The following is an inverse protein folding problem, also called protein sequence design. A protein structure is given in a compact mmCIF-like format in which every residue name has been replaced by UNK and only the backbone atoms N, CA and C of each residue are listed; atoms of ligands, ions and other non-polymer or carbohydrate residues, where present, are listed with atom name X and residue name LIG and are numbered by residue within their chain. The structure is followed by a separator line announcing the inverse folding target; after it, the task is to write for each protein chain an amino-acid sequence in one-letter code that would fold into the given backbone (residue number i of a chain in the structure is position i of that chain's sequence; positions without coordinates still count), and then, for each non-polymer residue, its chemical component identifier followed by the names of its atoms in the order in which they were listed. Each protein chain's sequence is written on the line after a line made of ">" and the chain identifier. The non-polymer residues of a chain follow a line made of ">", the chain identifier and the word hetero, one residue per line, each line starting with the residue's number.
data_IF_262707604626
#
_entry.id   IF_262707604626
#
_cell.length_a   1.000
_cell.length_b   1.000
_cell.length_c   1.000
_cell.angle_alpha   90.00
_cell.angle_beta   90.00
_cell.angle_gamma   90.00
#
_symmetry.space_group_name_H-M   'P 1'
#
loop_
_entity.id
_entity.type
_entity.pdbx_description
1 polymer ?
#
# COMPACT_ATOMS: atom_id res chain seq x y z
N UNK A 1 -4.85 50.11 -21.62
CA UNK A 1 -5.90 49.83 -21.96
C UNK A 1 -6.11 49.00 -23.38
N UNK A 2 -7.34 48.15 -23.11
CA UNK A 2 -7.12 46.70 -24.05
C UNK A 2 -6.06 45.46 -24.06
N UNK A 3 -6.25 44.80 -23.17
CA UNK A 3 -6.48 43.32 -23.53
C UNK A 3 -6.96 42.90 -24.78
N UNK A 4 -6.54 41.62 -25.34
CA UNK A 4 -7.09 40.81 -25.97
C UNK A 4 -6.58 39.11 -25.66
N UNK A 5 -8.11 38.74 -25.08
CA UNK A 5 -8.05 37.24 -25.15
C UNK A 5 -8.74 36.62 -26.49
N UNK A 6 -9.19 35.44 -26.88
CA UNK A 6 -9.56 34.33 -26.15
C UNK A 6 -9.28 33.01 -26.45
N UNK A 7 -10.42 31.55 -26.85
CA UNK A 7 -10.54 30.76 -25.12
C UNK A 7 -10.05 29.52 -25.69
N UNK A 8 -10.75 28.98 -24.57
CA UNK A 8 -10.59 27.31 -24.33
C UNK A 8 -11.85 26.17 -24.91
N UNK A 9 -11.82 25.32 -25.50
CA UNK A 9 -12.26 24.31 -24.87
C UNK A 9 -13.67 24.19 -25.10
N UNK A 10 -14.39 23.06 -26.20
CA UNK A 10 -15.49 22.50 -26.12
C UNK A 10 -16.02 21.75 -27.29
N UNK A 11 -15.46 20.46 -27.52
CA UNK A 11 -15.37 19.58 -28.21
C UNK A 11 -14.89 18.20 -28.18
N UNK A 12 -15.09 17.41 -26.90
CA UNK A 12 -14.36 16.00 -26.55
C UNK A 12 -15.21 15.30 -25.38
N UNK A 13 -16.47 15.28 -25.28
CA UNK A 13 -17.15 14.73 -24.45
C UNK A 13 -18.02 13.89 -24.57
N UNK A 14 -18.60 13.61 -25.19
CA UNK A 14 -19.59 12.79 -26.20
C UNK A 14 -19.83 11.57 -26.72
N UNK A 15 -18.39 10.63 -27.15
CA UNK A 15 -18.92 9.26 -27.64
C UNK A 15 -18.56 8.00 -26.98
N UNK A 16 -17.72 8.49 -25.73
CA UNK A 16 -17.94 7.09 -25.04
C UNK A 16 -18.32 6.83 -23.92
N UNK A 17 -19.79 6.86 -24.39
CA UNK A 17 -20.48 6.02 -23.33
C UNK A 17 -22.03 5.37 -23.85
N UNK A 18 -21.48 4.27 -23.77
CA UNK A 18 -22.54 3.02 -24.22
C UNK A 18 -22.38 1.76 -24.66
N UNK A 19 -22.21 1.00 -24.58
CA UNK A 19 -21.74 -0.87 -24.54
C UNK A 19 -20.78 -1.12 -23.54
N UNK A 20 -21.23 -1.38 -22.95
CA UNK A 20 -22.08 -3.64 -22.51
C UNK A 20 -22.45 -3.17 -20.79
N UNK A 21 -23.79 -3.62 -21.04
CA UNK A 21 -23.90 -4.35 -19.86
C UNK A 21 -24.47 -5.75 -19.72
N UNK A 22 -24.54 -5.91 -18.22
CA UNK A 22 -25.07 -7.64 -17.87
C UNK A 22 -24.18 -9.05 -17.38
N UNK A 23 -24.99 -9.60 -16.58
CA UNK A 23 -24.85 -10.71 -16.14
C UNK A 23 -23.38 -11.19 -15.54
N UNK A 24 -23.04 -11.71 -14.30
CA UNK A 24 -23.99 -12.53 -13.20
C UNK A 24 -23.31 -12.66 -12.24
N UNK A 25 -24.15 -12.87 -10.83
CA UNK A 25 -24.45 -13.30 -9.32
C UNK A 25 -23.89 -15.00 -9.57
N UNK A 26 -22.85 -15.43 -8.54
CA UNK A 26 -23.49 -16.46 -7.97
C UNK A 26 -22.59 -16.85 -6.35
N UNK A 27 -22.87 -17.13 -5.42
CA UNK A 27 -21.98 -17.77 -4.08
C UNK A 27 -21.43 -18.94 -4.58
N UNK A 28 -20.33 -19.49 -3.50
CA UNK A 28 -20.36 -20.71 -3.70
C UNK A 28 -19.45 -21.14 -2.64
N UNK A 29 -19.78 -21.36 -1.10
CA UNK A 29 -18.90 -21.76 -0.56
C UNK A 29 -17.71 -23.02 -0.46
N UNK A 30 -17.08 -23.42 -0.17
CA UNK A 30 -16.13 -24.42 0.87
C UNK A 30 -15.04 -24.99 -0.59
N UNK A 31 -14.18 -25.61 -0.27
CA UNK A 31 -13.71 -27.37 0.13
C UNK A 31 -11.97 -26.94 0.74
N UNK A 32 -11.79 -27.06 2.07
CA UNK A 32 -10.68 -27.77 2.86
C UNK A 32 -10.12 -29.44 2.60
N UNK A 33 -8.94 -29.89 1.68
CA UNK A 33 -8.79 -31.05 1.55
C UNK A 33 -8.58 -31.31 2.84
N UNK A 34 -9.19 -33.00 3.49
CA UNK A 34 -9.02 -33.25 4.18
C UNK A 34 -8.43 -34.79 3.82
N UNK A 35 -7.47 -35.50 4.63
CA UNK A 35 -7.28 -36.91 4.15
C UNK A 35 -7.85 -37.33 5.35
N UNK A 36 -8.65 -38.24 4.78
CA UNK A 36 -8.87 -39.41 5.64
C UNK A 36 -8.40 -40.86 5.48
N UNK A 37 -8.02 -41.89 6.17
CA UNK A 37 -7.41 -42.77 6.40
C UNK A 37 -8.35 -43.56 7.60
N UNK A 38 -9.35 -44.52 6.70
CA UNK A 38 -10.31 -45.17 8.18
C UNK A 38 -9.62 -46.86 8.17
N UNK A 39 -9.37 -46.67 9.61
CA UNK A 39 -9.52 -48.15 9.86
C UNK A 39 -9.62 -47.78 11.71
N UNK A 40 -10.11 -48.44 12.48
CA UNK A 40 -10.54 -48.13 14.03
C UNK A 40 -9.65 -46.84 14.64
N UNK A 41 -10.45 -46.71 15.75
CA UNK A 41 -9.86 -45.37 16.48
C UNK A 41 -8.75 -44.10 15.78
N UNK A 42 -9.55 -43.16 15.29
CA UNK A 42 -9.40 -41.72 15.13
C UNK A 42 -10.11 -41.24 14.57
N UNK A 43 -10.65 -39.41 15.42
CA UNK A 43 -11.90 -38.93 13.98
C UNK A 43 -11.26 -37.30 14.51
N UNK A 44 -10.52 -36.59 13.25
CA UNK A 44 -10.56 -35.38 13.11
C UNK A 44 -11.42 -35.27 11.99
N UNK A 45 -11.91 -33.63 12.08
CA UNK A 45 -13.68 -32.88 11.58
C UNK A 45 -13.46 -32.34 10.13
N UNK A 46 -14.78 -32.49 9.78
CA UNK A 46 -15.23 -31.08 9.60
C UNK A 46 -16.79 -30.81 9.59
N UNK A 47 -17.41 -29.74 9.64
CA UNK A 47 -18.64 -29.05 9.25
C UNK A 47 -18.55 -29.21 7.98
N UNK A 48 -20.20 -29.33 7.35
CA UNK A 48 -21.38 -28.59 7.68
C UNK A 48 -22.21 -29.41 7.29
N UNK A 49 -23.24 -29.41 8.46
CA UNK A 49 -25.08 -29.50 7.90
C UNK A 49 -25.82 -28.86 6.68
N UNK A 50 -25.98 -29.28 6.00
CA UNK A 50 -27.04 -29.08 5.55
C UNK A 50 -28.04 -29.61 5.50
N UNK A 51 -28.99 -28.97 6.47
CA UNK A 51 -30.38 -29.25 6.81
C UNK A 51 -31.56 -28.65 6.07
N UNK A 52 -32.62 -29.53 5.61
CA UNK A 52 -34.08 -29.62 5.37
C UNK A 52 -34.80 -29.73 6.19
N UNK A 53 -35.73 -28.66 6.78
CA UNK A 53 -36.55 -28.43 7.36
C UNK A 53 -37.66 -29.89 7.29
N UNK A 54 -37.46 -30.45 8.46
CA UNK A 54 -39.30 -30.77 8.66
C UNK A 54 -39.66 -30.44 10.38
N UNK A 55 -40.45 -29.70 10.56
CA UNK A 55 -41.00 -29.42 11.90
C UNK A 55 -41.77 -30.75 12.29
N UNK A 56 -41.67 -30.88 13.88
CA UNK A 56 -42.84 -30.89 14.55
C UNK A 56 -42.73 -30.99 16.11
N UNK A 57 -43.40 -29.72 16.66
CA UNK A 57 -44.07 -29.67 17.93
C UNK A 57 -44.06 -30.81 18.68
N UNK A 58 -43.60 -30.15 19.90
CA UNK A 58 -44.08 -30.56 21.39
C UNK A 58 -43.84 -30.45 22.78
N UNK A 59 -44.18 -28.88 23.41
CA UNK A 59 -44.31 -28.68 24.90
C UNK A 59 -43.34 -28.10 25.74
N UNK A 60 -43.52 -27.08 25.93
CA UNK A 60 -42.39 -26.87 27.33
C UNK A 60 -42.09 -27.45 28.33
N UNK A 61 -41.18 -27.99 28.67
CA UNK A 61 -40.46 -28.85 29.74
C UNK A 61 -40.32 -27.19 30.83
N UNK A 62 -41.17 -27.39 32.12
CA UNK A 62 -40.98 -26.51 32.79
C UNK A 62 -39.51 -26.17 33.88
N UNK A 63 -38.52 -25.34 32.98
CA UNK A 63 -37.66 -25.13 33.68
C UNK A 63 -37.26 -24.18 34.47
N UNK A 64 -37.22 -24.16 36.21
CA UNK A 64 -37.19 -24.03 37.30
C UNK A 64 -35.35 -23.73 37.18
N UNK A 65 -35.35 -22.19 37.15
CA UNK A 65 -34.22 -20.77 37.28
C UNK A 65 -33.96 -21.29 38.33
N UNK A 66 -33.31 -21.95 39.34
CA UNK A 66 -32.75 -21.04 40.48
C UNK A 66 -31.47 -19.91 40.77
N UNK A 67 -32.05 -19.06 41.03
CA UNK A 67 -31.17 -17.47 41.42
C UNK A 67 -30.15 -17.99 43.21
N UNK A 68 -29.22 -18.65 42.77
CA UNK A 68 -27.85 -18.23 43.79
C UNK A 68 -27.85 -16.97 44.77
N UNK A 69 -28.35 -16.81 45.54
CA UNK A 69 -27.65 -15.59 46.58
C UNK A 69 -26.78 -15.63 46.74
N UNK A 70 -25.32 -14.42 46.47
CA UNK A 70 -24.36 -14.62 46.70
C UNK A 70 -24.03 -14.44 48.11
N UNK A 71 -22.83 -15.26 48.45
CA UNK A 71 -22.10 -15.48 49.76
C UNK A 71 -20.94 -15.91 49.29
N UNK A 72 -19.95 -15.66 48.28
CA UNK A 72 -18.39 -15.86 47.77
C UNK A 72 -17.63 -15.99 49.55
N UNK A 73 -17.55 -16.99 49.99
CA UNK A 73 -16.18 -17.66 50.48
C UNK A 73 -15.12 -17.15 49.46
N UNK A 74 -14.13 -16.87 48.86
CA UNK A 74 -13.11 -17.03 48.23
C UNK A 74 -11.78 -17.75 48.73
N UNK A 75 -11.95 -18.55 47.30
CA UNK A 75 -10.50 -19.35 46.63
C UNK A 75 -9.10 -18.06 47.15
N UNK A 76 -8.56 -18.77 47.98
CA UNK A 76 -7.15 -17.70 47.86
C UNK A 76 -6.30 -17.35 46.56
N UNK A 77 -6.89 -18.42 45.54
CA UNK A 77 -6.56 -17.49 44.27
C UNK A 77 -7.82 -16.66 43.44
N UNK A 78 -7.70 -15.35 42.47
CA UNK A 78 -8.69 -14.97 41.90
C UNK A 78 -9.01 -15.55 40.73
N UNK A 79 -10.49 -15.60 40.48
CA UNK A 79 -10.83 -16.25 39.55
C UNK A 79 -11.26 -17.84 39.19
N UNK A 80 -10.74 -18.22 40.96
CA UNK A 80 -11.13 -19.26 41.26
C UNK A 80 -12.08 -19.72 41.69
N UNK A 81 -12.84 -20.64 41.44
CA UNK A 81 -14.43 -21.27 41.82
C UNK A 81 -14.26 -22.52 42.95
N UNK A 82 -13.76 -21.57 44.44
CA UNK A 82 -13.99 -22.29 44.97
C UNK A 82 -15.71 -22.57 45.80
N UNK A 83 -16.43 -23.31 45.54
CA UNK A 83 -17.53 -23.50 45.76
C UNK A 83 -18.05 -23.04 47.33
N UNK A 84 -18.19 -22.02 47.99
CA UNK A 84 -18.32 -20.83 49.05
C UNK A 84 -19.18 -21.93 49.94
N UNK A 85 -19.58 -22.87 49.81
CA UNK A 85 -20.41 -23.45 50.98
C UNK A 85 -20.24 -25.23 50.77
N UNK A 86 -19.85 -25.89 51.83
CA UNK A 86 -19.90 -27.22 52.40
C UNK A 86 -19.52 -27.89 51.10
N UNK A 87 -17.80 -28.74 50.93
CA UNK A 87 -17.55 -29.69 50.31
C UNK A 87 -17.79 -31.12 50.81
N UNK A 88 -17.99 -32.05 50.31
CA UNK A 88 -18.08 -32.54 49.06
C UNK A 88 -19.76 -31.93 48.79
N UNK A 89 -19.77 -31.92 47.08
CA UNK A 89 -21.28 -31.44 46.67
C UNK A 89 -21.58 -33.56 45.85
N UNK A 90 -22.36 -33.70 46.39
CA UNK A 90 -23.06 -35.09 46.10
C UNK A 90 -23.60 -34.80 44.16
N UNK A 91 -23.13 -35.47 43.88
CA UNK A 91 -23.63 -36.03 41.93
C UNK A 91 -24.94 -36.81 42.22
N UNK A 92 -26.03 -36.68 41.79
CA UNK A 92 -27.37 -37.40 41.67
C UNK A 92 -27.07 -38.30 40.25
N UNK A 93 -27.21 -39.86 40.51
CA UNK A 93 -26.75 -40.95 39.64
C UNK A 93 -27.67 -40.89 38.32
N UNK A 94 -28.76 -39.57 38.04
CA UNK A 94 -29.57 -39.78 37.01
C UNK A 94 -29.07 -39.01 35.70
N UNK A 95 -28.61 -38.49 36.29
CA UNK A 95 -28.24 -36.89 34.78
C UNK A 95 -27.19 -36.69 35.45
N UNK A 96 -26.46 -35.37 33.89
CA UNK A 96 -25.43 -34.86 33.76
C UNK A 96 -25.76 -33.79 34.63
N UNK A 97 -24.59 -33.05 35.37
CA UNK A 97 -24.87 -31.63 36.37
C UNK A 97 -23.46 -30.89 35.84
N UNK A 98 -24.05 -29.67 35.75
CA UNK A 98 -22.99 -28.60 35.79
C UNK A 98 -22.61 -28.18 37.08
N UNK A 99 -20.99 -28.26 37.10
CA UNK A 99 -20.42 -27.87 38.30
C UNK A 99 -20.31 -26.17 38.24
N UNK A 100 -19.66 -25.99 37.24
CA UNK A 100 -18.98 -24.25 37.26
C UNK A 100 -19.57 -24.06 35.35
N UNK A 101 -19.98 -22.55 35.50
CA UNK A 101 -20.56 -21.99 34.18
C UNK A 101 -19.92 -20.49 34.09
N UNK A 102 -19.85 -20.28 32.82
CA UNK A 102 -19.46 -18.90 32.19
C UNK A 102 -20.06 -18.85 31.16
N UNK A 103 -21.12 -17.70 31.54
CA UNK A 103 -21.81 -17.35 30.13
C UNK A 103 -21.65 -16.25 29.45
N UNK A 104 -20.93 -15.04 30.18
CA UNK A 104 -21.32 -13.24 30.18
C UNK A 104 -19.60 -12.96 29.99
N UNK A 105 -18.96 -13.82 29.25
CA UNK A 105 -17.52 -12.67 28.79
C UNK A 105 -17.64 -11.96 27.43
N UNK A 106 -19.08 -12.20 26.79
CA UNK A 106 -19.42 -11.68 25.82
C UNK A 106 -19.18 -10.06 25.82
N UNK A 107 -19.22 -9.40 27.15
CA UNK A 107 -19.59 -8.39 27.43
C UNK A 107 -18.88 -7.39 26.96
N UNK A 108 -17.44 -7.90 27.08
CA UNK A 108 -15.99 -7.04 26.74
C UNK A 108 -15.13 -7.79 26.03
N UNK A 109 -15.75 -8.47 24.57
CA UNK A 109 -14.62 -8.94 23.90
C UNK A 109 -13.97 -10.10 24.04
N UNK A 110 -14.43 -10.77 25.21
CA UNK A 110 -13.77 -12.18 25.79
C UNK A 110 -14.66 -13.36 25.72
N UNK A 111 -13.85 -14.52 26.00
CA UNK A 111 -14.37 -15.41 25.65
C UNK A 111 -14.15 -16.41 27.28
N UNK A 112 -15.07 -17.32 27.67
CA UNK A 112 -14.12 -17.96 28.61
C UNK A 112 -13.03 -18.61 28.22
N UNK A 113 -12.19 -18.89 29.54
CA UNK A 113 -11.09 -19.56 29.58
C UNK A 113 -11.15 -20.84 30.68
N UNK A 114 -10.57 -21.48 30.76
CA UNK A 114 -10.12 -22.47 31.58
C UNK A 114 -8.89 -22.74 31.98
N UNK A 115 -8.30 -22.60 32.97
CA UNK A 115 -6.92 -22.51 33.22
C UNK A 115 -6.77 -23.63 34.29
N UNK A 116 -7.38 -24.19 35.11
CA UNK A 116 -7.23 -24.96 35.79
C UNK A 116 -8.88 -25.71 36.06
N UNK A 117 -8.39 -27.41 35.92
CA UNK A 117 -9.73 -28.17 36.29
C UNK A 117 -9.24 -29.46 36.99
N UNK A 118 -9.36 -29.20 38.69
CA UNK A 118 -8.85 -29.84 39.18
C UNK A 118 -10.47 -30.73 40.34
N UNK A 119 -10.78 -31.55 39.86
CA UNK A 119 -12.13 -32.52 40.29
C UNK A 119 -11.64 -34.25 40.82
N UNK A 120 -11.97 -34.07 42.07
CA UNK A 120 -11.98 -36.07 43.10
C UNK A 120 -12.91 -36.00 43.24
N UNK A 121 -13.30 -37.76 43.20
CA UNK A 121 -14.51 -38.47 43.86
C UNK A 121 -14.12 -38.21 44.82
N UNK A 122 -15.11 -38.29 45.93
CA UNK A 122 -14.40 -38.38 47.50
C UNK A 122 -15.15 -39.60 48.03
N UNK A 123 -16.12 -40.07 47.04
CA UNK A 123 -16.77 -41.20 47.41
C UNK A 123 -15.70 -42.66 47.04
N UNK A 124 -15.90 -43.83 48.05
CA UNK A 124 -15.28 -44.93 47.38
C UNK A 124 -14.71 -45.59 45.93
N UNK A 125 -16.34 -44.89 45.26
CA UNK A 125 -16.62 -45.42 44.04
C UNK A 125 -15.76 -44.36 42.68
N UNK A 126 -14.74 -45.02 42.26
CA UNK A 126 -13.74 -43.94 41.49
C UNK A 126 -14.60 -43.81 40.49
N UNK A 127 -15.87 -43.71 40.10
CA UNK A 127 -15.98 -44.04 38.12
C UNK A 127 -17.02 -42.80 38.27
N UNK A 128 -16.71 -41.43 37.99
CA UNK A 128 -16.88 -40.17 37.52
C UNK A 128 -16.58 -40.07 36.20
N UNK A 129 -17.41 -39.31 35.28
CA UNK A 129 -16.25 -38.45 34.22
C UNK A 129 -17.13 -37.39 34.46
N UNK A 130 -16.34 -36.13 33.89
CA UNK A 130 -16.14 -34.75 34.06
C UNK A 130 -15.92 -34.66 32.52
N UNK A 131 -16.23 -33.19 31.80
CA UNK A 131 -15.79 -32.64 30.34
C UNK A 131 -16.27 -31.32 30.40
N UNK A 132 -15.26 -30.93 29.66
CA UNK A 132 -15.97 -29.34 28.86
C UNK A 132 -16.33 -29.07 27.97
N UNK A 133 -18.04 -28.46 27.71
CA UNK A 133 -18.76 -28.22 26.71
C UNK A 133 -18.79 -26.56 26.68
N UNK A 134 -19.50 -26.79 25.42
CA UNK A 134 -20.33 -25.57 25.26
C UNK A 134 -21.92 -25.66 25.64
N UNK A 135 -22.55 -24.80 25.01
CA UNK A 135 -23.85 -24.67 25.67
C UNK A 135 -24.71 -25.80 24.66
N UNK A 136 -24.47 -25.69 23.32
CA UNK A 136 -25.06 -27.02 22.95
C UNK A 136 -24.70 -28.43 23.35
N UNK A 137 -23.60 -28.48 23.71
CA UNK A 137 -23.22 -29.61 23.81
C UNK A 137 -23.86 -30.07 25.63
N UNK A 138 -23.92 -28.74 26.16
CA UNK A 138 -24.37 -28.81 27.52
C UNK A 138 -25.92 -29.03 27.43
N UNK A 139 -26.79 -28.25 26.23
CA UNK A 139 -28.18 -29.10 26.24
C UNK A 139 -28.15 -30.30 25.98
N UNK A 140 -27.76 -30.51 24.90
CA UNK A 140 -27.65 -32.70 25.04
C UNK A 140 -26.95 -33.39 25.85
N UNK A 141 -26.04 -32.82 27.31
CA UNK A 141 -25.55 -33.62 27.82
C UNK A 141 -27.13 -34.00 28.67
N UNK A 142 -27.61 -32.43 29.51
CA UNK A 142 -28.87 -32.45 30.04
C UNK A 142 -30.19 -33.57 29.99
N UNK A 143 -30.29 -33.12 28.44
CA UNK A 143 -31.14 -33.90 27.67
C UNK A 143 -31.11 -35.47 27.45
N UNK A 144 -29.97 -36.13 28.21
CA UNK A 144 -29.53 -37.58 27.63
C UNK A 144 -29.12 -37.52 26.41
N UNK A 145 -28.99 -36.51 25.02
CA UNK A 145 -28.47 -36.87 24.81
C UNK A 145 -27.16 -37.46 24.60
N UNK A 146 -26.17 -38.22 23.45
CA UNK A 146 -24.89 -38.37 23.12
C UNK A 146 -24.08 -36.66 22.60
N UNK A 147 -23.20 -36.59 23.24
CA UNK A 147 -22.24 -35.19 22.92
C UNK A 147 -20.61 -35.19 23.04
N UNK A 148 -20.22 -34.23 22.29
CA UNK A 148 -18.25 -34.55 22.54
C UNK A 148 -18.01 -33.54 23.40
N UNK A 149 -17.11 -34.17 24.54
CA UNK A 149 -16.63 -33.28 25.55
C UNK A 149 -14.86 -32.92 24.99
N UNK A 150 -14.08 -32.08 26.01
CA UNK A 150 -13.06 -32.10 26.15
C UNK A 150 -12.77 -32.54 27.52
N UNK A 151 -12.12 -33.62 27.24
CA UNK A 151 -11.87 -34.20 29.10
C UNK A 151 -10.68 -33.73 29.01
N UNK A 152 -10.57 -33.89 30.69
CA UNK A 152 -9.26 -32.48 31.52
C UNK A 152 -8.75 -33.48 32.48
N UNK A 153 -7.79 -34.32 32.93
CA UNK A 153 -7.84 -34.99 33.82
C UNK A 153 -6.68 -34.09 34.70
N UNK A 154 -7.31 -33.99 36.05
CA UNK A 154 -6.73 -33.40 36.68
C UNK A 154 -5.81 -34.08 37.30
N UNK A 155 -4.61 -33.85 37.66
CA UNK A 155 -3.92 -34.87 38.89
C UNK A 155 -4.29 -34.76 40.12
N UNK A 156 -4.15 -36.41 40.38
CA UNK A 156 -5.26 -36.68 41.97
C UNK A 156 -4.02 -35.59 43.58
N UNK A 157 -3.31 -35.39 43.05
CA UNK A 157 -2.69 -34.46 44.18
C UNK A 157 -2.83 -33.21 44.35
N UNK A 158 -3.35 -32.53 43.47
CA UNK A 158 -3.30 -31.30 43.61
C UNK A 158 -5.07 -31.00 43.87
N UNK A 159 -6.02 -31.66 43.95
CA UNK A 159 -7.24 -31.51 43.64
C UNK A 159 -7.33 -30.50 45.83
N UNK A 160 -6.72 -30.67 46.97
CA UNK A 160 -6.46 -30.01 47.56
C UNK A 160 -6.57 -28.77 47.39
N UNK A 161 -5.58 -28.09 46.68
CA UNK A 161 -4.75 -26.75 46.74
C UNK A 161 -5.02 -26.24 45.56
N UNK A 162 -5.36 -24.66 45.71
CA UNK A 162 -5.20 -23.76 44.53
C UNK A 162 -4.03 -23.25 44.10
N UNK A 163 -3.65 -24.53 42.59
CA UNK A 163 -2.36 -24.09 42.60
C UNK A 163 -2.84 -23.43 41.23
N UNK A 164 -1.94 -22.71 41.00
CA UNK A 164 -1.87 -21.86 39.40
C UNK A 164 -0.98 -23.28 38.66
N UNK A 165 -1.86 -23.49 36.93
CA UNK A 165 -1.47 -24.46 36.04
C UNK A 165 -0.45 -23.42 35.64
N UNK A 166 0.48 -23.58 35.16
CA UNK A 166 1.49 -22.89 33.76
C UNK A 166 0.55 -23.46 32.29
N UNK A 167 0.33 -24.41 32.49
CA UNK A 167 -0.08 -24.75 31.12
C UNK A 167 -1.54 -23.31 30.45
N UNK A 168 -1.39 -23.29 29.55
CA UNK A 168 -2.78 -22.76 28.54
C UNK A 168 -3.86 -22.45 29.15
N UNK A 169 -4.62 -21.71 29.42
CA UNK A 169 -5.75 -21.81 29.68
C UNK A 169 -6.63 -22.39 28.26
N UNK A 170 -7.33 -23.38 28.22
CA UNK A 170 -8.39 -23.55 27.02
C UNK A 170 -9.28 -22.61 26.96
N UNK A 171 -9.08 -21.75 25.63
CA UNK A 171 -10.60 -20.45 25.39
C UNK A 171 -11.51 -21.37 24.77
N UNK A 172 -12.93 -21.48 24.75
CA UNK A 172 -14.20 -21.62 24.40
C UNK A 172 -14.98 -20.69 23.97
N UNK A 173 -15.07 -21.08 22.40
CA UNK A 173 -16.28 -19.09 21.69
C UNK A 173 -17.39 -19.81 22.44
N UNK A 174 -18.11 -18.66 22.99
CA UNK A 174 -19.43 -18.41 23.48
C UNK A 174 -19.57 -19.07 25.36
N UNK A 175 -20.56 -19.61 25.25
CA UNK A 175 -20.29 -20.23 26.70
C UNK A 175 -19.70 -21.74 27.28
N UNK A 176 -18.94 -21.55 28.23
CA UNK A 176 -18.14 -23.10 28.49
C UNK A 176 -18.73 -23.43 29.78
N UNK A 177 -18.95 -24.60 29.94
CA UNK A 177 -19.71 -25.40 31.33
C UNK A 177 -18.36 -26.59 31.38
N UNK A 178 -18.08 -26.72 32.38
CA UNK A 178 -17.68 -28.10 33.32
C UNK A 178 -19.20 -28.67 33.79
N UNK A 179 -19.07 -29.96 33.00
CA UNK A 179 -20.29 -30.89 33.04
C UNK A 179 -19.63 -32.49 33.95
N UNK A 180 -20.49 -32.70 34.73
CA UNK A 180 -19.96 -34.09 35.58
C UNK A 180 -21.06 -34.82 35.61
N UNK A 181 -21.04 -36.55 35.56
CA UNK A 181 -21.34 -37.58 35.79
C UNK A 181 -20.63 -38.68 36.44
N UNK A 182 -22.08 -39.11 37.12
CA UNK A 182 -21.67 -40.24 38.12
C UNK A 182 -21.38 -41.48 36.83
N UNK A 183 -20.63 -42.44 36.84
CA UNK A 183 -20.76 -43.53 35.47
C UNK A 183 -21.56 -44.59 36.46
N UNK A 184 -21.63 -45.06 37.97
CA UNK A 184 -22.31 -45.44 38.18
C UNK A 184 -23.16 -44.86 38.68
N UNK A 185 -24.80 -45.91 37.62
CA UNK A 185 -26.16 -44.89 37.80
C UNK A 185 -27.18 -45.95 39.49
N UNK A 186 -26.11 -46.20 39.85
CA UNK A 186 -27.12 -46.33 41.25
C UNK A 186 -26.51 -45.95 42.67
N UNK A 187 -25.20 -45.31 42.28
CA UNK A 187 -24.89 -44.96 43.73
C UNK A 187 -24.72 -42.88 43.25
N UNK A 188 -24.95 -42.04 44.40
CA UNK A 188 -24.69 -40.71 44.83
C UNK A 188 -23.07 -40.74 44.64
N UNK A 189 -22.47 -39.96 43.71
CA UNK A 189 -21.07 -39.58 43.64
C UNK A 189 -20.70 -38.45 44.41
N UNK A 190 -19.66 -38.36 45.56
CA UNK A 190 -19.41 -37.43 46.00
C UNK A 190 -18.22 -36.61 45.62
N UNK A 191 -18.29 -35.36 44.91
CA UNK A 191 -17.34 -35.05 44.40
C UNK A 191 -17.19 -33.48 45.11
N UNK A 192 -15.39 -33.00 45.03
CA UNK A 192 -14.63 -32.42 45.29
C UNK A 192 -14.24 -31.62 44.24
N UNK A 193 -14.27 -30.32 43.76
CA UNK A 193 -13.30 -29.47 42.95
C UNK A 193 -12.49 -27.96 43.14
N UNK A 194 -11.44 -27.49 42.42
CA UNK A 194 -11.38 -26.67 42.28
C UNK A 194 -11.45 -26.35 40.84
N UNK A 195 -11.86 -24.92 39.97
CA UNK A 195 -12.10 -24.64 38.98
C UNK A 195 -11.49 -23.23 39.06
N UNK A 196 -10.40 -22.86 37.57
CA UNK A 196 -10.19 -21.57 37.66
C UNK A 196 -10.73 -21.39 35.95
N UNK A 197 -11.56 -20.73 36.24
CA UNK A 197 -12.27 -19.88 34.82
C UNK A 197 -12.62 -18.45 34.72
N UNK A 198 -11.88 -17.88 33.86
CA UNK A 198 -11.91 -16.05 33.73
C UNK A 198 -12.20 -16.11 32.26
N UNK A 199 -12.79 -14.70 31.94
CA UNK A 199 -13.00 -14.16 30.54
C UNK A 199 -11.26 -13.72 30.41
N UNK A 200 -11.51 -14.10 29.08
CA UNK A 200 -10.02 -13.56 28.07
C UNK A 200 -10.07 -13.27 26.92
N UNK A 201 -9.30 -12.94 26.31
CA UNK A 201 -8.91 -12.64 24.91
C UNK A 201 -9.60 -13.02 24.23
N UNK A 202 -10.06 -13.57 22.98
CA UNK A 202 -10.82 -14.43 21.77
C UNK A 202 -9.45 -14.42 21.53
N UNK A 203 -9.63 -16.00 21.21
CA UNK A 203 -8.02 -16.36 20.10
C UNK A 203 -8.42 -15.75 18.81
N UNK A 204 -6.96 -15.60 17.84
CA UNK A 204 -6.82 -14.44 17.18
C UNK A 204 -7.77 -15.33 15.72
N UNK A 205 -7.88 -14.77 14.75
CA UNK A 205 -8.67 -15.31 13.91
C UNK A 205 -8.29 -14.71 12.44
N UNK A 206 -7.40 -13.72 12.28
CA UNK A 206 -6.61 -13.29 11.29
C UNK A 206 -5.35 -12.51 11.71
N UNK A 207 -4.35 -12.31 10.56
CA UNK A 207 -3.08 -11.52 11.14
C UNK A 207 -3.21 -10.36 9.98
N UNK A 208 -3.10 -9.27 10.80
CA UNK A 208 -3.09 -7.74 10.23
C UNK A 208 -1.46 -7.65 10.16
N UNK A 209 -1.16 -7.09 8.99
CA UNK A 209 0.50 -6.86 8.47
C UNK A 209 0.33 -5.38 7.94
N UNK A 210 1.52 -4.76 7.95
CA UNK A 210 1.47 -3.88 7.70
C UNK A 210 3.21 -3.64 7.44
N UNK A 211 3.51 -2.50 6.38
CA UNK A 211 5.06 -2.35 6.03
C UNK A 211 5.56 -1.83 5.73
N UNK A 212 6.65 -0.82 6.39
CA UNK A 212 7.17 0.43 6.06
C UNK A 212 8.88 0.59 5.79
N UNK A 213 9.04 1.13 4.72
CA UNK A 213 10.29 1.46 4.46
C UNK A 213 11.14 2.09 5.79
N UNK A 214 12.12 1.27 5.71
CA UNK A 214 12.94 1.95 6.89
C UNK A 214 13.69 3.29 7.45
N UNK A 215 14.14 3.82 6.37
CA UNK A 215 14.44 5.46 5.46
C UNK A 215 13.04 6.14 5.56
N UNK A 216 12.18 5.74 5.31
CA UNK A 216 10.97 6.62 5.21
C UNK A 216 10.67 7.18 4.29
N UNK A 217 11.52 6.53 2.94
CA UNK A 217 10.95 6.84 1.58
C UNK A 217 9.56 5.53 0.82
N UNK A 218 10.48 4.81 -0.75
CA UNK A 218 9.44 4.26 -0.85
C UNK A 218 10.37 2.53 -0.79
N UNK A 219 9.22 1.76 -0.94
CA UNK A 219 10.20 0.44 -1.28
C UNK A 219 10.87 -0.02 -2.62
N UNK A 220 12.53 0.51 -1.93
CA UNK A 220 13.68 -0.01 -3.32
C UNK A 220 14.27 -1.10 -2.85
N UNK A 221 14.79 -1.77 -3.90
CA UNK A 221 15.71 -2.94 -4.44
C UNK A 221 16.67 -2.23 -3.68
N UNK A 222 17.26 -3.33 -2.40
CA UNK A 222 18.75 -3.08 -1.66
C UNK A 222 18.05 -2.15 -0.45
N UNK A 223 17.07 -1.83 -0.53
CA UNK A 223 16.56 -0.99 0.70
C UNK A 223 16.09 -1.97 2.37
N UNK A 224 16.41 -1.49 2.78
CA UNK A 224 15.97 -2.52 4.26
C UNK A 224 14.38 -2.18 4.27
N UNK A 225 13.26 -3.01 4.32
CA UNK A 225 11.92 -2.44 4.89
C UNK A 225 11.51 -3.19 5.94
N UNK A 226 10.75 -2.77 7.29
CA UNK A 226 10.20 -3.40 8.36
C UNK A 226 8.88 -3.90 8.17
N UNK A 227 8.33 -5.17 8.29
CA UNK A 227 7.09 -5.97 8.44
C UNK A 227 7.01 -5.97 9.64
N UNK A 228 5.80 -5.41 10.03
CA UNK A 228 5.32 -5.82 11.56
C UNK A 228 3.89 -6.46 11.38
N UNK A 229 3.46 -7.60 11.88
CA UNK A 229 2.80 -8.57 12.07
C UNK A 229 1.94 -8.83 13.51
N UNK A 230 0.32 -8.29 13.03
CA UNK A 230 -0.05 -8.59 14.65
C UNK A 230 -1.47 -9.93 14.76
N UNK A 231 -1.10 -11.03 15.33
CA UNK A 231 -2.61 -11.91 15.64
C UNK A 231 -3.56 -10.98 16.60
N UNK A 232 -4.81 -11.23 15.47
CA UNK A 232 -6.13 -10.34 16.31
C UNK A 232 -6.92 -10.69 16.16
N UNK A 233 -7.88 -11.16 16.72
CA UNK A 233 -9.00 -11.60 17.09
C UNK A 233 -10.43 -11.24 16.43
N UNK A 234 -11.52 -11.36 16.38
CA UNK A 234 -12.77 -11.43 15.66
C UNK A 234 -13.12 -9.76 16.08
N UNK A 235 -12.56 -9.11 17.26
CA UNK A 235 -12.93 -8.17 17.06
C UNK A 235 -11.68 -6.85 17.77
N UNK A 236 -11.00 -6.89 16.35
CA UNK A 236 -9.50 -6.42 15.98
C UNK A 236 -8.32 -6.28 17.33
N UNK A 237 -8.59 -6.93 18.28
CA UNK A 237 -7.84 -6.89 19.38
C UNK A 237 -6.93 -7.69 19.08
N UNK A 238 -5.34 -7.23 19.81
CA UNK A 238 -4.45 -8.56 19.74
C UNK A 238 -4.41 -9.53 20.46
N UNK A 239 -3.87 -10.75 20.30
CA UNK A 239 -4.15 -11.59 21.24
C UNK A 239 -2.66 -12.20 21.94
N UNK A 240 -2.60 -11.22 22.49
CA UNK A 240 -0.96 -10.93 23.57
C UNK A 240 -0.95 -12.51 23.97
N UNK A 241 -1.41 -13.31 24.30
CA UNK A 241 -1.14 -14.65 24.88
C UNK A 241 -0.46 -15.76 23.78
N UNK A 242 -0.25 -15.16 21.93
CA UNK A 242 0.68 -15.80 21.07
C UNK A 242 2.34 -15.30 21.17
N UNK A 243 2.22 -16.78 20.66
CA UNK A 243 4.44 -16.78 21.05
C UNK A 243 4.70 -17.57 20.05
N UNK A 244 5.74 -17.61 19.60
CA UNK A 244 6.36 -18.14 18.44
C UNK A 244 7.45 -17.50 17.33
N UNK A 245 7.70 -18.38 16.33
CA UNK A 245 8.28 -17.70 15.08
C UNK A 245 7.59 -17.56 13.94
N UNK A 246 8.17 -17.09 12.68
CA UNK A 246 7.82 -16.33 11.96
C UNK A 246 8.99 -16.90 11.39
N UNK A 247 8.99 -17.57 10.10
CA UNK A 247 10.17 -17.88 8.89
C UNK A 247 9.69 -17.44 7.65
N UNK A 248 10.96 -16.94 7.04
CA UNK A 248 10.68 -17.43 5.26
C UNK A 248 11.32 -18.51 4.77
N UNK A 249 11.19 -18.35 3.07
CA UNK A 249 11.65 -19.88 2.47
C UNK A 249 13.15 -19.28 2.76
N UNK A 250 13.79 -18.12 2.99
CA UNK A 250 14.99 -18.02 3.31
C UNK A 250 15.43 -18.37 4.36
N UNK A 251 14.63 -18.89 5.28
CA UNK A 251 15.36 -19.00 6.89
C UNK A 251 15.61 -17.59 7.39
N UNK A 252 14.52 -16.74 7.41
CA UNK A 252 14.68 -15.48 7.91
C UNK A 252 13.97 -15.66 8.98
N UNK A 253 14.26 -15.44 10.68
CA UNK A 253 13.65 -15.54 11.62
C UNK A 253 13.08 -14.23 12.47
N UNK A 254 11.37 -14.57 12.43
CA UNK A 254 10.70 -13.01 13.46
C UNK A 254 10.51 -13.65 14.57
N UNK A 255 10.28 -13.29 15.77
CA UNK A 255 10.21 -14.09 17.10
C UNK A 255 8.61 -12.96 17.01
N UNK A 256 7.93 -14.02 17.33
CA UNK A 256 6.37 -13.43 17.79
C UNK A 256 6.08 -13.67 19.34
N UNK A 257 5.89 -12.26 19.86
CA UNK A 257 5.97 -11.99 21.67
C UNK A 257 4.67 -11.38 21.59
N UNK A 258 3.82 -11.65 22.39
CA UNK A 258 2.62 -11.26 22.67
C UNK A 258 1.74 -10.98 21.53
N UNK A 259 1.54 -11.82 20.91
CA UNK A 259 0.57 -11.57 19.52
C UNK A 259 1.46 -10.41 18.24
N UNK A 260 2.53 -9.99 18.74
CA UNK A 260 3.46 -8.88 17.63
C UNK A 260 5.00 -9.95 17.30
N UNK A 261 5.17 -9.76 16.14
CA UNK A 261 6.12 -9.87 15.15
C UNK A 261 6.94 -8.72 14.21
N UNK A 262 8.20 -8.24 14.15
CA UNK A 262 8.59 -7.34 13.15
C UNK A 262 10.24 -8.34 12.17
N UNK A 263 9.56 -8.30 11.39
CA UNK A 263 10.55 -8.84 10.53
C UNK A 263 11.36 -7.85 9.42
N UNK A 264 12.39 -7.90 9.26
CA UNK A 264 13.18 -7.20 8.43
C UNK A 264 13.92 -7.70 7.39
N UNK A 265 13.35 -7.30 6.12
CA UNK A 265 14.17 -7.69 4.62
C UNK A 265 14.18 -7.08 3.59
N UNK A 266 14.92 -7.18 2.77
CA UNK A 266 15.63 -6.69 2.04
C UNK A 266 15.16 -7.22 0.66
N UNK A 267 15.00 -6.61 -0.38
CA UNK A 267 14.34 -7.27 -1.69
C UNK A 267 15.40 -6.98 -2.17
N UNK A 268 15.51 -7.92 -3.32
CA UNK A 268 16.78 -7.84 -4.53
C UNK A 268 16.32 -7.59 -5.69
N UNK A 269 14.70 -8.03 -6.23
CA UNK A 269 14.24 -7.14 -7.71
C UNK A 269 12.94 -6.71 -7.32
N UNK A 270 12.92 -6.18 -8.62
CA UNK A 270 12.06 -4.97 -9.02
C UNK A 270 10.61 -5.68 -9.24
N UNK A 271 9.52 -4.75 -8.79
CA UNK A 271 8.00 -5.76 -8.81
C UNK A 271 7.34 -6.31 -7.85
N UNK A 272 6.25 -6.93 -8.27
CA UNK A 272 5.49 -7.59 -6.99
C UNK A 272 6.19 -8.67 -6.05
N UNK A 273 6.28 -8.00 -4.48
CA UNK A 273 6.87 -8.80 -3.74
C UNK A 273 5.86 -9.37 -2.86
N UNK A 274 5.92 -10.94 -2.17
CA UNK A 274 5.20 -11.32 -1.11
C UNK A 274 5.85 -12.11 -0.49
N UNK A 275 6.21 -12.48 0.74
CA UNK A 275 7.01 -12.77 1.78
C UNK A 275 5.81 -14.14 2.04
N UNK A 276 5.83 -15.24 1.63
CA UNK A 276 5.46 -16.58 2.04
C UNK A 276 6.18 -16.71 3.61
N UNK A 277 5.22 -17.08 4.55
CA UNK A 277 5.73 -17.24 6.31
C UNK A 277 5.15 -18.28 6.64
N UNK A 278 5.47 -19.29 7.53
CA UNK A 278 5.55 -19.94 7.81
C UNK A 278 5.23 -19.76 9.88
N UNK A 279 4.42 -19.99 10.47
CA UNK A 279 4.29 -19.59 11.96
C UNK A 279 4.49 -20.79 12.24
N UNK A 280 5.37 -20.68 13.21
CA UNK A 280 5.23 -22.04 14.09
C UNK A 280 5.11 -21.75 15.94
N UNK A 281 4.03 -22.14 16.26
CA UNK A 281 3.46 -21.54 17.70
C UNK A 281 4.26 -22.03 18.99
N UNK A 282 4.98 -21.28 19.62
CA UNK A 282 5.61 -22.22 21.27
C UNK A 282 4.68 -23.84 21.60
N UNK A 283 5.23 -24.28 22.00
CA UNK A 283 4.61 -25.55 23.18
C UNK A 283 4.01 -24.96 23.91
N UNK A 284 3.67 -23.35 24.37
CA UNK A 284 3.03 -22.93 25.66
C UNK A 284 1.91 -22.31 25.03
N UNK A 285 1.56 -22.08 23.81
CA UNK A 285 0.73 -21.36 22.97
C UNK A 285 -0.21 -22.34 22.82
N UNK A 286 -1.69 -22.18 22.29
CA UNK A 286 -2.68 -23.03 21.51
C UNK A 286 -2.27 -22.51 19.94
N UNK A 287 -2.21 -23.24 19.37
CA UNK A 287 -2.39 -23.23 17.68
C UNK A 287 -1.77 -24.59 17.27
N UNK A 288 -1.69 -24.28 15.54
CA UNK A 288 -0.63 -25.28 14.92
C UNK A 288 0.21 -24.88 13.72
N UNK A 289 0.86 -25.12 13.40
CA UNK A 289 1.61 -24.50 12.45
C UNK A 289 1.02 -24.37 10.80
N UNK A 290 0.98 -23.10 10.42
CA UNK A 290 0.59 -22.92 9.72
C UNK A 290 1.27 -21.65 8.15
N UNK A 291 1.02 -22.01 7.09
CA UNK A 291 1.60 -21.28 5.97
C UNK A 291 0.46 -19.93 6.00
N UNK A 292 0.96 -19.01 5.47
CA UNK A 292 0.65 -17.81 4.83
C UNK A 292 1.35 -16.99 4.33
N UNK A 293 0.75 -16.04 2.68
CA UNK A 293 1.52 -15.33 2.53
C UNK A 293 1.03 -13.73 2.72
N UNK A 294 2.07 -12.83 2.86
CA UNK A 294 1.77 -11.62 2.82
C UNK A 294 1.05 -10.93 1.55
N UNK A 295 0.14 -9.79 1.42
CA UNK A 295 -0.34 -8.93 0.20
C UNK A 295 0.88 -8.46 -0.35
N UNK A 296 0.68 -8.46 -2.07
CA UNK A 296 1.58 -7.77 -2.66
C UNK A 296 2.25 -6.70 -2.44
N UNK A 297 3.52 -6.37 -2.60
CA UNK A 297 3.68 -4.98 -2.54
C UNK A 297 4.70 -4.57 -3.51
N UNK A 298 4.97 -3.59 -4.06
CA UNK A 298 5.51 -2.93 -5.21
C UNK A 298 6.52 -2.47 -4.68
N UNK A 299 7.63 -3.31 -5.25
CA UNK A 299 9.12 -2.76 -4.77
C UNK A 299 9.70 -2.25 -6.21
N UNK A 300 10.38 -0.41 -6.38
CA UNK A 300 10.87 0.03 -6.98
C UNK A 300 12.37 -0.19 -7.79
N UNK A 301 13.02 -0.09 -8.74
CA UNK A 301 14.32 0.73 -8.45
C UNK A 301 14.77 2.33 -8.74
N UNK A 302 15.62 2.32 -7.52
CA UNK A 302 15.99 3.71 -7.67
C UNK A 302 16.44 4.19 -8.75
N UNK A 303 16.01 5.65 -9.15
CA UNK A 303 17.54 6.60 -9.75
C UNK A 303 17.86 5.59 -11.11
N UNK A 304 16.38 5.15 -12.07
CA UNK A 304 17.33 4.87 -13.47
C UNK A 304 17.22 5.42 -14.43
N UNK A 305 16.37 6.53 -14.50
CA UNK A 305 16.10 7.95 -15.50
C UNK A 305 16.53 9.02 -14.63
N UNK A 306 16.15 10.00 -15.79
CA UNK A 306 16.42 11.55 -15.65
C UNK A 306 16.70 12.66 -16.63
N UNK A 307 16.58 13.92 -15.84
CA UNK A 307 16.87 14.95 -16.86
C UNK A 307 18.23 15.91 -16.19
N UNK A 308 18.91 16.67 -17.41
CA UNK A 308 19.85 17.47 -17.30
C UNK A 308 19.14 18.78 -17.69
N UNK A 309 19.27 20.06 -17.08
CA UNK A 309 18.97 21.51 -17.85
C UNK A 309 20.03 22.36 -17.05
N UNK A 310 20.65 23.18 -18.47
CA UNK A 310 21.59 23.57 -18.12
C UNK A 310 20.61 25.45 -18.58
N UNK A 311 20.96 26.50 -17.23
CA UNK A 311 20.12 27.72 -17.51
C UNK A 311 20.96 28.46 -18.19
N UNK A 312 22.27 28.66 -17.96
CA UNK A 312 23.15 29.70 -18.38
C UNK A 312 24.10 29.04 -19.64
N UNK A 313 24.60 29.95 -20.27
CA UNK A 313 25.91 29.97 -21.11
C UNK A 313 27.19 29.41 -20.45
N UNK A 314 27.52 28.22 -20.63
CA UNK A 314 28.74 27.82 -19.97
C UNK A 314 30.15 28.61 -20.36
N UNK A 315 30.99 29.21 -19.38
CA UNK A 315 31.86 30.48 -19.50
C UNK A 315 32.91 29.27 -18.88
N UNK A 316 34.40 29.48 -19.65
CA UNK A 316 35.21 28.76 -19.28
C UNK A 316 36.01 29.42 -17.56
N UNK A 317 36.13 28.37 -16.56
CA UNK A 317 36.51 28.79 -15.16
C UNK A 317 35.42 29.40 -14.56
N UNK A 318 34.18 29.92 -14.86
CA UNK A 318 32.72 31.00 -14.18
C UNK A 318 32.18 28.93 -13.55
N UNK A 319 31.41 29.79 -12.51
CA UNK A 319 30.32 28.79 -11.97
C UNK A 319 29.05 28.99 -12.73
N UNK A 320 28.35 27.92 -13.15
CA UNK A 320 27.01 27.78 -13.91
C UNK A 320 26.17 26.70 -13.35
N UNK A 321 24.94 27.04 -13.27
CA UNK A 321 23.93 25.62 -12.42
C UNK A 321 23.24 24.99 -13.38
N UNK A 322 23.52 23.43 -12.68
CA UNK A 322 22.88 22.59 -13.77
C UNK A 322 21.80 22.14 -12.86
N UNK A 323 20.39 21.84 -13.23
CA UNK A 323 18.89 21.53 -12.67
C UNK A 323 18.86 20.13 -13.24
N UNK A 324 18.81 18.92 -12.32
CA UNK A 324 18.34 17.65 -12.34
C UNK A 324 16.90 17.41 -11.81
N UNK A 325 16.85 16.53 -12.96
CA UNK A 325 15.69 15.30 -12.33
C UNK A 325 15.96 14.23 -12.23
N UNK A 326 15.60 13.06 -11.35
CA UNK A 326 15.78 11.55 -10.93
C UNK A 326 14.63 11.26 -10.64
N UNK A 327 14.49 10.35 -11.83
CA UNK A 327 13.30 9.11 -11.87
C UNK A 327 13.67 7.62 -11.28
N UNK A 328 12.81 7.22 -10.79
CA UNK A 328 12.73 5.53 -10.32
C UNK A 328 11.83 5.06 -11.50
N UNK A 329 11.98 3.56 -11.66
CA UNK A 329 11.53 2.52 -12.51
C UNK A 329 10.45 2.98 -12.71
N UNK A 330 9.57 3.75 -12.42
CA UNK A 330 8.36 3.31 -13.00
C UNK A 330 7.79 4.72 -13.54
N UNK A 331 8.82 5.69 -13.82
CA UNK A 331 9.29 6.72 -14.30
C UNK A 331 8.79 8.83 -13.19
N UNK A 332 8.52 8.30 -12.01
CA UNK A 332 7.80 9.61 -10.89
C UNK A 332 9.52 10.00 -10.56
N UNK A 333 9.48 10.92 -9.67
CA UNK A 333 10.47 11.81 -9.50
C UNK A 333 11.11 10.74 -7.76
N UNK A 334 12.51 10.48 -8.07
CA UNK A 334 12.65 10.07 -6.89
C UNK A 334 12.62 10.78 -5.55
N UNK A 335 11.93 10.20 -4.53
CA UNK A 335 11.67 11.40 -3.46
C UNK A 335 12.81 11.80 -2.37
N UNK A 336 13.65 10.58 -2.33
CA UNK A 336 14.94 10.87 -1.50
C UNK A 336 15.78 10.45 -2.13
N UNK A 337 17.48 11.00 -2.64
CA UNK A 337 18.56 10.82 -3.16
C UNK A 337 19.55 10.34 -2.37
N UNK A 338 20.17 9.40 -2.22
CA UNK A 338 21.30 9.40 -1.69
C UNK A 338 22.56 10.28 -2.49
N UNK A 339 22.59 11.56 -1.48
CA UNK A 339 23.55 12.41 -2.39
C UNK A 339 25.35 12.12 -2.65
N UNK A 340 25.38 10.87 -1.37
CA UNK A 340 27.24 10.04 -1.67
C UNK A 340 27.34 9.91 -2.76
N UNK A 341 26.36 9.38 -3.62
CA UNK A 341 26.31 8.31 -4.53
C UNK A 341 25.91 9.20 -5.99
N UNK A 342 25.65 10.16 -5.79
CA UNK A 342 25.10 10.69 -6.71
C UNK A 342 26.10 11.90 -7.61
N UNK A 343 27.04 11.84 -8.95
CA UNK A 343 27.96 12.99 -9.46
C UNK A 343 27.57 13.31 -11.10
N UNK A 344 28.46 14.30 -10.91
CA UNK A 344 28.13 14.69 -12.25
C UNK A 344 29.42 14.59 -12.98
N UNK A 345 29.30 14.02 -14.11
CA UNK A 345 31.01 13.90 -14.80
C UNK A 345 30.97 14.18 -16.50
N UNK A 346 31.95 15.06 -16.79
CA UNK A 346 32.36 15.01 -18.53
C UNK A 346 33.55 14.67 -18.92
N UNK A 347 33.69 13.49 -19.47
CA UNK A 347 34.21 12.35 -19.99
C UNK A 347 35.72 13.70 -20.49
N UNK A 348 34.49 14.95 -21.20
CA UNK A 348 35.96 15.57 -22.20
C UNK A 348 36.48 16.81 -21.64
N UNK A 349 35.80 17.12 -20.76
CA UNK A 349 35.95 18.56 -19.69
C UNK A 349 36.39 17.81 -18.60
N UNK A 350 37.28 19.22 -17.98
CA UNK A 350 37.71 18.51 -16.76
C UNK A 350 36.44 19.11 -16.02
N UNK A 351 35.32 19.20 -15.63
CA UNK A 351 34.38 19.03 -14.55
C UNK A 351 34.35 19.33 -13.34
N UNK A 352 34.21 20.42 -12.56
CA UNK A 352 34.02 20.37 -10.67
C UNK A 352 32.77 20.90 -10.39
N UNK A 353 31.68 19.85 -9.68
CA UNK A 353 30.32 19.98 -9.28
C UNK A 353 30.65 20.50 -7.99
N UNK A 354 30.24 21.02 -7.52
CA UNK A 354 29.80 20.92 -5.66
C UNK A 354 28.44 20.43 -5.87
N UNK A 355 28.74 18.97 -4.48
CA UNK A 355 27.36 18.34 -4.62
C UNK A 355 26.33 18.82 -4.21
N UNK A 356 24.86 18.74 -4.36
CA UNK A 356 24.14 19.21 -4.35
C UNK A 356 23.60 18.92 -2.58
N UNK A 357 22.79 20.49 -1.82
CA UNK A 357 22.57 20.32 -0.19
C UNK A 357 21.03 19.73 -0.10
N UNK A 358 20.29 19.53 -1.33
CA UNK A 358 18.94 18.99 -0.75
C UNK A 358 18.86 17.70 -1.75
N UNK A 359 18.17 16.61 -0.92
CA UNK A 359 18.26 15.36 -1.01
C UNK A 359 17.05 15.37 -1.82
N UNK A 360 16.24 15.73 -2.16
CA UNK A 360 14.89 15.66 -2.94
C UNK A 360 15.99 15.41 -4.84
N UNK A 361 15.32 14.46 -5.35
CA UNK A 361 15.33 13.81 -6.84
C UNK A 361 15.07 14.88 -7.78
N UNK A 362 14.18 16.29 -7.46
CA UNK A 362 14.06 17.26 -8.27
C UNK A 362 14.16 18.61 -7.76
N UNK A 363 14.18 19.92 -7.95
CA UNK A 363 14.03 21.09 -7.73
C UNK A 363 15.27 21.61 -7.32
N UNK A 364 16.34 20.59 -6.95
CA UNK A 364 17.69 20.68 -6.85
C UNK A 364 18.51 21.44 -8.23
N UNK A 365 19.16 22.39 -7.75
CA UNK A 365 20.47 22.83 -8.87
C UNK A 365 22.21 22.18 -7.90
N UNK A 366 23.09 22.11 -9.34
CA UNK A 366 24.32 21.82 -8.44
C UNK A 366 25.05 22.84 -9.03
N UNK A 367 25.94 23.77 -8.69
CA UNK A 367 26.98 24.87 -8.66
C UNK A 367 28.69 23.83 -9.94
N UNK A 368 28.97 23.90 -10.97
CA UNK A 368 29.46 23.30 -11.81
C UNK A 368 30.45 24.73 -12.34
N UNK A 369 31.57 24.03 -12.68
CA UNK A 369 32.93 25.39 -12.88
C UNK A 369 33.80 23.90 -14.13
N UNK A 370 33.78 24.59 -15.32
CA UNK A 370 34.44 23.64 -16.34
C UNK A 370 35.75 24.55 -16.61
N UNK A 371 36.91 23.63 -16.44
CA UNK A 371 38.55 23.74 -16.96
C UNK A 371 38.98 23.83 -17.69
N UNK A 372 38.14 23.50 -19.27
CA UNK A 372 38.73 23.34 -20.46
C UNK A 372 37.61 23.66 -21.48
N UNK A 373 37.75 24.76 -22.87
CA UNK A 373 36.96 25.07 -23.72
C UNK A 373 36.48 24.26 -24.64
N UNK A 374 35.64 23.94 -25.42
CA UNK A 374 35.10 22.90 -26.46
C UNK A 374 33.34 22.39 -26.03
N UNK A 375 33.13 21.46 -26.62
CA UNK A 375 31.63 21.02 -26.69
C UNK A 375 32.02 19.90 -25.73
N UNK A 376 31.03 19.67 -24.74
CA UNK A 376 31.15 19.17 -23.51
C UNK A 376 30.08 17.98 -23.19
N UNK A 377 30.06 17.11 -23.11
CA UNK A 377 28.62 16.35 -22.61
C UNK A 377 28.61 16.31 -21.01
N UNK A 378 27.40 16.77 -20.23
CA UNK A 378 27.50 16.67 -19.06
C UNK A 378 26.65 14.77 -18.82
N UNK A 379 26.83 14.25 -17.81
CA UNK A 379 26.55 12.63 -17.96
C UNK A 379 26.12 12.71 -16.06
N UNK A 380 24.97 12.91 -16.29
CA UNK A 380 24.36 12.05 -14.73
C UNK A 380 24.55 10.80 -14.34
N UNK A 381 25.62 10.51 -13.09
CA UNK A 381 25.92 8.99 -12.45
C UNK A 381 25.40 8.90 -10.85
N UNK A 382 24.67 7.61 -10.79
CA UNK A 382 23.98 7.49 -9.63
C UNK A 382 24.71 6.65 -9.28
N UNK A 383 25.43 6.02 -8.14
CA UNK A 383 26.33 4.90 -8.03
C UNK A 383 26.80 4.19 -8.63
N UNK A 384 27.59 5.34 -9.53
CA UNK A 384 28.54 4.65 -10.78
C UNK A 384 28.66 4.32 -12.04
N UNK A 385 26.57 4.54 -11.83
CA UNK A 385 26.66 4.16 -13.03
C UNK A 385 25.46 4.96 -14.14
N UNK A 386 25.96 5.43 -15.37
CA UNK A 386 25.32 6.47 -16.23
C UNK A 386 23.70 5.99 -15.94
N UNK A 387 22.79 7.01 -15.47
CA UNK A 387 21.47 7.29 -15.48
C UNK A 387 21.10 7.97 -16.98
N UNK A 388 20.47 7.85 -17.46
CA UNK A 388 19.81 8.32 -19.12
C UNK A 388 19.47 9.47 -19.69
N UNK A 389 21.08 10.67 -18.59
CA UNK A 389 20.19 11.68 -18.51
C UNK A 389 21.71 12.43 -18.89
N UNK A 390 21.61 12.83 -20.15
CA UNK A 390 22.88 13.72 -21.15
C UNK A 390 22.58 14.96 -21.29
N UNK A 391 23.33 15.65 -21.22
CA UNK A 391 23.41 17.23 -22.27
C UNK A 391 24.53 17.92 -22.83
N UNK A 392 24.22 18.07 -24.10
CA UNK A 392 25.81 19.10 -24.83
C UNK A 392 25.33 20.31 -24.05
N UNK A 393 26.56 20.33 -23.73
CA UNK A 393 27.06 22.04 -23.34
C UNK A 393 28.28 22.82 -24.31
N UNK A 394 28.08 24.20 -24.74
CA UNK A 394 29.56 24.54 -25.06
C UNK A 394 29.83 25.52 -24.46
N UNK A 395 31.17 25.11 -24.05
CA UNK A 395 31.89 25.60 -23.24
C UNK A 395 32.74 26.78 -23.87
N UNK A 396 32.43 28.35 -23.58
CA UNK A 396 33.06 29.15 -23.94
C UNK A 396 34.31 30.03 -23.77
N UNK A 397 35.25 30.05 -23.68
CA UNK A 397 36.58 31.00 -23.60
C UNK A 397 36.59 32.65 -23.70
N UNK A 398 35.63 33.64 -22.81
CA UNK A 398 35.17 34.34 -22.87
C UNK A 398 37.13 35.21 -22.65
N UNK A 399 37.57 36.03 -23.48
CA UNK A 399 38.54 36.80 -23.43
C UNK A 399 38.16 37.62 -22.47
N UNK A 400 38.29 38.06 -21.39
CA UNK A 400 38.19 39.12 -20.03
C UNK A 400 38.81 40.42 -20.63
N UNK A 401 39.99 40.33 -21.82
CA UNK A 401 40.68 41.52 -22.30
C UNK A 401 39.69 41.97 -23.61
N UNK A 402 39.25 40.63 -24.28
CA UNK A 402 38.57 41.07 -25.87
C UNK A 402 37.28 41.84 -25.22
N UNK A 403 37.24 43.41 -25.37
CA UNK A 403 36.54 44.47 -25.39
C UNK A 403 35.81 44.44 -26.50
N UNK A 404 34.71 43.15 -25.99
CA UNK A 404 33.53 42.81 -26.86
C UNK A 404 32.07 43.39 -27.11
N UNK A 405 32.39 44.60 -27.00
CA UNK A 405 31.45 45.98 -26.43
C UNK A 405 31.68 46.55 -27.87
N UNK A 406 32.31 45.93 -28.97
CA UNK A 406 32.48 46.53 -30.50
C UNK A 406 31.49 45.30 -31.32
N UNK A 407 31.71 44.10 -31.39
CA UNK A 407 31.98 43.16 -32.55
C UNK A 407 30.60 42.64 -32.91
N UNK A 408 29.64 42.26 -32.65
CA UNK A 408 28.21 42.22 -32.63
C UNK A 408 27.47 43.35 -32.74
N UNK A 409 27.38 44.49 -32.99
CA UNK A 409 27.09 45.55 -32.80
C UNK A 409 27.09 46.21 -34.26
N UNK A 410 28.68 45.85 -34.66
CA UNK A 410 28.90 46.48 -36.19
C UNK A 410 28.07 46.15 -37.09
N UNK A 411 28.00 44.68 -37.16
CA UNK A 411 26.84 44.34 -38.23
C UNK A 411 25.50 44.60 -38.79
N UNK A 412 24.98 44.98 -37.40
CA UNK A 412 23.48 45.67 -37.13
C UNK A 412 23.49 47.57 -38.03
N UNK A 413 24.67 47.79 -37.44
CA UNK A 413 24.15 48.83 -38.03
C UNK A 413 25.06 49.13 -39.87
N UNK A 414 26.18 47.95 -39.75
CA UNK A 414 26.47 48.02 -41.42
C UNK A 414 25.54 47.59 -42.65
N UNK A 415 24.60 46.40 -41.94
CA UNK A 415 23.63 45.77 -42.51
C UNK A 415 21.97 47.03 -43.21
N UNK A 416 21.88 48.03 -41.09
CA UNK A 416 20.98 49.20 -42.13
C UNK A 416 21.45 50.24 -42.48
N UNK A 417 22.65 50.59 -42.37
CA UNK A 417 23.33 51.54 -43.46
C UNK A 417 23.32 50.87 -45.06
N UNK A 418 23.88 49.76 -45.18
CA UNK A 418 23.69 48.93 -46.65
C UNK A 418 22.33 49.18 -47.00
N UNK A 419 21.14 48.89 -46.06
CA UNK A 419 19.74 48.53 -46.44
C UNK A 419 19.36 50.17 -47.26
N UNK A 420 19.69 51.24 -46.46
CA UNK A 420 19.55 52.67 -46.68
C UNK A 420 20.18 53.30 -47.75
N UNK A 421 21.17 52.68 -48.34
CA UNK A 421 21.97 53.01 -49.28
C UNK A 421 21.32 52.66 -50.83
N UNK A 422 21.15 51.00 -50.45
CA UNK A 422 19.97 50.82 -51.27
C UNK A 422 18.59 50.97 -51.78
N UNK A 423 18.11 51.30 -50.41
CA UNK A 423 16.99 52.01 -50.67
C UNK A 423 16.98 53.64 -51.51
N UNK A 424 18.22 54.49 -50.88
CA UNK A 424 18.49 55.45 -51.97
C UNK A 424 18.31 55.39 -53.43
N UNK A 425 19.05 54.17 -54.00
CA UNK A 425 19.52 53.81 -55.19
C UNK A 425 18.45 53.54 -56.22
N UNK A 426 17.37 52.53 -55.07
CA UNK A 426 16.36 52.26 -55.91
C UNK A 426 15.06 53.57 -56.08
N UNK A 427 15.18 54.71 -55.41
CA UNK A 427 14.54 55.52 -55.54
C UNK A 427 15.01 57.12 -56.40
N UNK A 428 16.22 56.27 -56.58
CA UNK A 428 17.08 57.41 -57.34
C UNK A 428 16.49 56.95 -59.32
N UNK A 429 16.52 55.65 -58.98
CA UNK A 429 16.21 54.25 -60.52
C UNK A 429 15.15 54.68 -60.72
N UNK A 430 14.18 54.95 -59.74
CA UNK A 430 12.50 55.33 -60.56
C UNK A 430 12.35 56.71 -60.72
N UNK A 431 13.22 57.56 -59.98
CA UNK A 431 12.63 59.28 -60.22
C UNK A 431 13.52 59.42 -61.62
N UNK A 432 14.99 58.94 -61.92
CA UNK A 432 15.44 58.60 -63.32
C UNK A 432 14.38 58.44 -64.16
N UNK A 433 13.78 57.06 -64.33
CA UNK A 433 13.07 56.84 -64.83
C UNK A 433 11.50 57.12 -65.79
N UNK A 434 10.94 58.07 -64.03
CA UNK A 434 10.24 58.74 -64.48
C UNK A 434 10.45 60.12 -64.90
N UNK A 435 11.76 60.50 -64.70
CA UNK A 435 11.79 61.98 -65.59
C UNK A 435 12.28 61.68 -66.71
N UNK A 436 12.95 60.19 -67.16
CA UNK A 436 13.16 59.95 -68.52
C UNK A 436 12.02 59.63 -69.50
N UNK A 437 10.94 58.81 -68.91
CA UNK A 437 9.25 58.76 -69.29
C UNK A 437 8.58 59.51 -69.13
N UNK A 438 8.54 60.92 -68.29
CA UNK A 438 8.02 62.02 -69.09
C UNK A 438 8.67 62.90 -69.98
N UNK A 439 9.97 63.15 -69.97
CA UNK A 439 10.79 63.56 -71.14
C UNK A 439 10.51 63.07 -73.07
N UNK A 440 10.31 61.60 -72.41
CA UNK A 440 9.95 60.81 -73.55
C UNK A 440 8.58 61.07 -73.85
N UNK A 441 7.40 61.35 -73.17
CA UNK A 441 6.13 61.62 -73.08
C UNK A 441 6.15 63.08 -73.95
N UNK A 442 6.80 64.24 -73.60
CA UNK A 442 6.80 65.49 -74.13
C UNK A 442 7.40 65.38 -75.25
N UNK A 443 8.39 64.51 -75.94
CA UNK A 443 9.18 64.71 -76.68
C UNK A 443 8.12 64.11 -78.10
N UNK A 444 7.16 62.90 -77.70
CA UNK A 444 6.08 62.13 -78.88
C UNK A 444 5.27 63.49 -78.72
N UNK A 445 4.73 63.79 -77.68
CA UNK A 445 3.93 65.17 -77.79
C UNK A 445 4.03 66.28 -78.42
N UNK A 446 5.30 66.57 -78.65
CA UNK A 446 5.98 67.55 -79.56
C UNK A 446 6.31 67.45 -81.20
N UNK A 447 6.07 65.61 -81.19
CA UNK A 447 5.83 65.05 -82.25
C UNK A 447 4.77 64.80 -83.09
N UNK A 448 4.07 65.22 -83.02
CA UNK A 448 1.99 65.55 -82.72
C UNK A 448 1.62 66.81 -82.48
N UNK A 449 1.77 67.65 -83.12
CA UNK A 449 1.62 68.67 -83.59
C UNK A 449 0.63 69.03 -84.64
N UNK A 450 -0.78 68.70 -84.95
CA UNK A 450 -1.22 68.77 -86.19
C UNK A 450 -1.05 70.21 -86.83
N UNK A 451 -0.74 70.02 -88.18
CA UNK A 451 -0.81 71.53 -89.20
C UNK A 451 -2.09 72.66 -88.38
N UNK A 452 -1.88 73.53 -88.01
CA UNK A 452 -2.64 74.80 -88.30
C UNK A 452 -3.23 74.76 -89.59
N UNK A 453 -4.21 74.56 -90.72
CA UNK A 453 -5.14 74.97 -91.29
C UNK A 453 -5.91 76.53 -91.22
N UNK A 454 -5.33 77.20 -91.46
CA UNK A 454 -5.89 78.67 -91.73
C UNK A 454 -6.95 78.48 -93.31
N UNK A 455 -7.99 79.03 -93.17
CA UNK A 455 -9.45 79.41 -94.17
C UNK A 455 -8.29 79.78 -95.70
N UNK A 456 -9.17 79.85 -96.47
CA UNK A 456 -9.49 80.84 -97.52
C UNK A 456 -10.72 80.27 -97.89
N UNK A 457 -11.80 81.55 -97.58
CA UNK A 457 -13.04 81.46 -98.08
C UNK A 457 -12.69 82.60 -99.46
N UNK A 458 -13.15 82.40 -100.50
CA UNK A 458 -14.04 83.19 -101.72
C UNK A 458 -14.37 82.30 -103.20
N UNK A 459 -15.20 82.51 -103.78
CA UNK A 459 -15.84 82.46 -104.99
C UNK A 459 -15.18 81.64 -105.83
N UNK A 460 -15.81 81.18 -106.90
CA UNK A 460 -17.07 81.75 -107.34
C UNK A 460 -17.94 80.56 -108.40
N UNK A 461 -19.33 80.27 -108.80
CA UNK A 461 -19.88 80.12 -109.93
C UNK A 461 -19.31 79.18 -111.12
N UNK A 462 -19.99 78.05 -111.86
CA UNK A 462 -20.39 78.48 -112.52
C UNK A 462 -21.67 76.90 -112.83
N UNK A 463 -22.98 77.10 -113.24
CA UNK A 463 -23.63 76.12 -114.35
C UNK A 463 -23.04 74.81 -114.75
N UNK A 464 -24.13 73.86 -114.62
CA UNK A 464 -25.35 74.08 -115.82
C UNK A 464 -26.29 73.16 -115.01
N UNK A 465 -27.49 73.27 -116.23
CA UNK A 465 -28.83 72.47 -116.05
C UNK A 465 -28.66 71.14 -116.38
N UNK A 466 -29.52 70.24 -115.96
CA UNK A 466 -29.76 69.08 -116.29
C UNK A 466 -30.76 68.32 -115.34
#
# INVERSE_FOLDING_TARGET
>A
MMTNNPPHRLLLLVVFALCILCYSSSDATTFVPQHEVSDRFFVPPTNDLAISPNTQSSKPINTQSFRTTSTQQQCSCPNCYCNSQQCPKAVSANSYLVLSAMEDCAANNQVPAIGLVNIQSTSSSNQFKYGLVDEDNKNKALSGQGFKYYAYKSNLETATDCVSDSTPAIRVTGKAYLIAKSSNLLLDTNVRFNIQMSCVLAPFSTISMSVKPMDYSRFYVGKRMMWSFSFVNQYDNVDTWQKGTLMTPDNVLASVNNGVASLIHTPSTVGQLSLDLKYTPDSTVYGSIFNFATKPLEVFKMAVDGSIEVTDKVQLKKEFQVKYTIKDSDGTVTPKVDLSKLSFVCPEVDLVCVNPTSDAGSGSSVTCTAGKSGIAVILMQFDGKTIDASRNVAVIEIDPNANDNGKYWIDYQSAIVAMLVLAVIVIGIVVIAGAAGIFIYFKRRRAAQPQKIRLSEDEQAEDLEA
#
